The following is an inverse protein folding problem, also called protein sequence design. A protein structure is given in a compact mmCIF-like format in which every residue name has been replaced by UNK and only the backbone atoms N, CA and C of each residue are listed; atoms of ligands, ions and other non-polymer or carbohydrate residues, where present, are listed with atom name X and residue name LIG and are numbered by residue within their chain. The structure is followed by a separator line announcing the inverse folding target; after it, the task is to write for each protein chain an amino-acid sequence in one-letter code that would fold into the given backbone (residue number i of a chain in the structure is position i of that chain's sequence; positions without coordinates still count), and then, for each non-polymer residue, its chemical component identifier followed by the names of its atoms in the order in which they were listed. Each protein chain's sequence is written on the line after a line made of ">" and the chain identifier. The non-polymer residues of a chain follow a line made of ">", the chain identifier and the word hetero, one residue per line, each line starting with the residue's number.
data_IF_292614420011
#
_entry.id   IF_292614420011
#
_cell.length_a   1.000
_cell.length_b   1.000
_cell.length_c   1.000
_cell.angle_alpha   90.00
_cell.angle_beta   90.00
_cell.angle_gamma   90.00
#
_symmetry.space_group_name_H-M   'P 1'
#
loop_
_entity.id
_entity.type
_entity.pdbx_description
1 polymer ?
#
# COMPACT_ATOMS: atom_id res chain seq x y z
N UNK A 1 3.96 3.66 -6.93
CA UNK A 1 4.03 2.21 -7.10
C UNK A 1 5.33 1.79 -6.14
N UNK A 2 5.45 0.57 -5.45
CA UNK A 2 7.00 0.31 -4.78
C UNK A 2 7.65 0.25 -5.64
N UNK A 3 9.10 0.62 -4.77
CA UNK A 3 10.40 1.00 -5.25
C UNK A 3 11.39 0.45 -4.16
N UNK A 4 12.31 0.03 -4.76
CA UNK A 4 14.19 -0.04 -4.24
C UNK A 4 13.28 -1.77 -3.29
N UNK A 5 14.75 -2.01 -2.46
CA UNK A 5 15.21 -3.30 -2.28
C UNK A 5 13.82 -3.63 -1.19
N UNK A 6 13.66 -3.13 0.09
CA UNK A 6 12.80 -3.03 1.10
C UNK A 6 11.27 -3.45 0.40
N UNK A 7 11.05 -2.72 -0.74
CA UNK A 7 9.43 -2.66 -0.97
C UNK A 7 9.08 -3.66 -2.64
N UNK A 8 10.15 -3.49 -3.18
CA UNK A 8 10.06 -4.38 -4.33
C UNK A 8 11.10 -5.48 -4.38
N UNK A 9 11.07 -6.48 -3.41
CA UNK A 9 11.95 -7.83 -3.16
C UNK A 9 12.37 -8.68 -4.20
N UNK A 10 13.18 -9.07 -4.88
CA UNK A 10 12.86 -9.86 -6.21
C UNK A 10 13.22 -11.31 -5.12
N UNK A 11 12.44 -11.64 -4.37
CA UNK A 11 12.92 -12.83 -3.54
C UNK A 11 11.62 -13.90 -4.31
N UNK A 12 11.69 -15.06 -3.59
CA UNK A 12 11.13 -16.67 -3.76
C UNK A 12 9.34 -16.20 -3.57
N UNK A 13 9.12 -15.12 -2.81
CA UNK A 13 7.75 -14.85 -2.31
C UNK A 13 7.39 -13.63 -3.48
N UNK A 14 8.20 -13.56 -3.70
CA UNK A 14 7.69 -12.42 -5.29
C UNK A 14 7.55 -11.01 -5.01
N UNK A 15 6.95 -10.24 -5.54
CA UNK A 15 6.94 -8.32 -5.76
C UNK A 15 5.72 -8.24 -4.84
N UNK A 16 5.63 -7.12 -3.82
CA UNK A 16 4.64 -7.10 -3.39
C UNK A 16 3.20 -6.44 -4.44
N UNK A 17 1.88 -6.51 -4.24
CA UNK A 17 0.61 -5.97 -4.82
C UNK A 17 1.05 -4.88 -5.87
N UNK A 18 1.28 -3.36 -5.23
CA UNK A 18 1.50 -2.07 -5.84
C UNK A 18 3.23 -2.24 -6.15
N UNK A 19 3.79 -2.90 -6.46
CA UNK A 19 4.74 -3.21 -8.05
C UNK A 19 4.01 -2.66 -9.33
N UNK A 20 5.56 -2.21 -10.11
CA UNK A 20 4.85 -1.29 -11.17
C UNK A 20 4.37 -2.07 -12.15
N UNK A 21 4.80 -2.80 -12.09
CA UNK A 21 4.38 -3.96 -13.15
C UNK A 21 3.17 -5.05 -13.16
N UNK A 22 2.75 -5.67 -13.63
CA UNK A 22 1.57 -6.71 -13.57
C UNK A 22 1.96 -8.10 -13.46
N UNK A 23 1.70 -8.87 -11.79
CA UNK A 23 2.39 -9.77 -11.01
C UNK A 23 1.35 -11.24 -11.65
N UNK A 24 1.70 -12.06 -11.63
CA UNK A 24 0.85 -13.16 -12.05
C UNK A 24 -0.25 -13.41 -11.21
N UNK A 25 -0.14 -13.14 -9.43
CA UNK A 25 -0.51 -12.91 -8.14
C UNK A 25 -0.19 -14.78 -7.55
N UNK A 26 0.78 -15.37 -7.95
CA UNK A 26 0.63 -16.57 -7.37
C UNK A 26 1.41 -16.96 -5.73
N UNK A 27 2.63 -15.57 -5.89
CA UNK A 27 3.69 -15.65 -4.89
C UNK A 27 3.28 -14.99 -3.26
N UNK A 28 3.63 -15.24 -2.44
CA UNK A 28 2.97 -14.83 -1.14
C UNK A 28 2.82 -13.41 -0.73
N UNK A 29 3.53 -12.43 -1.54
CA UNK A 29 3.47 -11.01 -1.69
C UNK A 29 2.81 -10.18 -2.25
N UNK A 30 2.44 -11.27 -3.83
CA UNK A 30 1.44 -10.63 -4.78
C UNK A 30 -0.29 -9.97 -3.91
N UNK A 31 -0.55 -10.83 -2.85
CA UNK A 31 -1.61 -10.18 -2.23
C UNK A 31 -1.62 -9.38 -0.93
N UNK A 32 -0.36 -9.19 -1.10
CA UNK A 32 0.22 -8.31 0.72
C UNK A 32 0.31 -7.05 -0.01
N UNK A 33 0.36 -6.16 0.60
CA UNK A 33 1.02 -4.48 0.31
C UNK A 33 2.20 -4.73 1.03
N UNK A 34 3.19 -3.98 1.02
CA UNK A 34 4.76 -3.78 1.25
C UNK A 34 5.05 -2.90 2.26
N UNK A 35 5.93 -2.68 3.03
CA UNK A 35 6.05 -1.66 4.51
C UNK A 35 5.86 -0.54 3.64
N UNK A 36 6.45 -0.01 2.71
CA UNK A 36 6.05 1.52 1.90
C UNK A 36 5.29 1.54 1.40
N UNK A 37 4.23 1.01 0.91
CA UNK A 37 2.92 0.89 0.33
C UNK A 37 1.38 1.15 1.68
N UNK A 38 2.04 0.39 3.04
CA UNK A 38 1.46 0.67 4.02
C UNK A 38 2.35 1.98 4.51
N UNK A 39 3.09 2.14 4.63
CA UNK A 39 3.07 3.44 5.43
C UNK A 39 2.45 4.70 4.90
N UNK A 40 2.92 4.92 3.58
CA UNK A 40 2.36 5.59 2.73
C UNK A 40 0.73 5.94 3.09
N UNK A 41 -0.21 4.54 2.40
CA UNK A 41 -1.42 4.63 3.01
C UNK A 41 -2.14 4.82 4.35
N UNK A 42 -1.07 4.74 5.34
CA UNK A 42 -1.04 5.07 6.58
C UNK A 42 -1.19 6.14 6.93
N UNK A 43 -0.07 7.13 6.23
CA UNK A 43 -0.35 8.46 6.14
C UNK A 43 -1.81 9.41 5.36
N UNK A 44 -2.34 8.68 4.63
CA UNK A 44 -3.40 9.21 3.43
C UNK A 44 -4.72 9.06 4.90
N UNK A 45 -4.72 7.89 5.25
CA UNK A 45 -5.77 7.96 6.11
C UNK A 45 -5.93 8.05 7.50
N UNK A 46 -4.58 8.28 8.11
CA UNK A 46 -4.16 9.40 9.42
C UNK A 46 -4.90 10.91 8.89
N UNK A 47 -4.64 11.49 7.74
CA UNK A 47 -5.10 12.84 7.19
C UNK A 47 -6.60 12.87 7.27
N UNK A 48 -7.47 11.61 6.71
CA UNK A 48 -8.96 11.57 6.76
C UNK A 48 -9.52 11.50 7.79
N UNK A 49 -8.67 10.57 8.92
CA UNK A 49 -9.58 9.90 10.07
C UNK A 49 -8.91 11.14 11.54
N UNK A 50 -8.53 12.38 11.30
CA UNK A 50 -7.66 13.38 12.17
C UNK A 50 -9.16 14.35 12.08
N UNK A 51 -9.14 14.91 13.28
CA UNK A 51 -10.09 15.88 13.53
C UNK A 51 -10.12 17.17 13.11
N UNK A 52 -8.99 17.20 12.74
CA UNK A 52 -8.29 18.58 11.98
C UNK A 52 -8.69 18.55 10.76
N UNK A 53 -9.91 17.70 10.56
CA UNK A 53 -10.36 17.57 9.29
C UNK A 53 -10.10 18.51 7.95
N UNK A 54 -8.70 17.82 7.87
CA UNK A 54 -7.39 18.25 6.57
C UNK A 54 -8.33 17.99 5.23
N UNK A 55 -8.91 16.38 5.48
CA UNK A 55 -9.64 15.98 3.97
C UNK A 55 -10.99 15.55 4.66
N UNK A 56 -12.04 15.47 3.71
CA UNK A 56 -13.37 14.78 4.13
C UNK A 56 -13.01 13.28 4.09
N UNK A 57 -13.98 13.01 4.88
CA UNK A 57 -13.84 11.54 5.12
C UNK A 57 -15.18 10.94 4.51
N UNK A 58 -14.89 9.91 3.20
CA UNK A 58 -15.97 9.80 2.83
C UNK A 58 -16.26 8.39 3.22
N UNK A 59 -15.17 7.83 3.89
CA UNK A 59 -15.97 6.40 4.91
C UNK A 59 -16.74 5.89 5.66
N UNK A 60 -17.61 6.95 6.24
CA UNK A 60 -18.40 6.98 6.70
C UNK A 60 -19.71 7.25 6.60
N UNK A 61 -19.57 7.22 5.15
CA UNK A 61 -21.22 7.01 4.56
C UNK A 61 -22.15 8.68 5.30
N UNK A 62 -22.18 10.01 4.71
CA UNK A 62 -23.06 10.95 5.12
C UNK A 62 -24.80 10.08 4.39
#
# INVERSE_FOLDING_TARGET
>A
HDAGALCSPNTSDGNYLMYARATVGTLANNRKFSPCSISNMSAVLRSMFSSRGEKRNCFLGA
#
